data_IF_648455572575
#
_entry.id   IF_648455572575
#
_cell.length_a   1.000
_cell.length_b   1.000
_cell.length_c   1.000
_cell.angle_alpha   90.00
_cell.angle_beta   90.00
_cell.angle_gamma   90.00
#
_symmetry.space_group_name_H-M   'P 1'
#
loop_
_entity.id
_entity.type
_entity.pdbx_description
1 polymer ?
#
# COMPACT_ATOMS: atom_id res chain seq x y z
N UNK A 1 -3.59 15.45 23.72
CA UNK A 1 -4.19 15.34 22.23
C UNK A 1 -3.24 16.37 21.85
N UNK A 2 -2.36 16.52 21.62
CA UNK A 2 -1.42 17.67 21.00
C UNK A 2 -1.38 17.32 19.67
N UNK A 3 -2.13 18.10 18.70
CA UNK A 3 -2.38 17.85 17.12
C UNK A 3 -0.82 19.07 16.91
N UNK A 4 -0.16 18.88 15.85
CA UNK A 4 0.08 20.04 15.61
C UNK A 4 -0.10 20.69 14.43
N UNK A 5 0.33 22.19 14.56
CA UNK A 5 -0.63 23.05 13.59
C UNK A 5 -0.60 22.26 12.45
N UNK A 6 -1.78 22.25 11.66
CA UNK A 6 -1.50 22.01 9.93
C UNK A 6 -1.98 20.84 9.86
N UNK A 7 -1.99 19.50 11.01
CA UNK A 7 -2.46 18.21 10.79
C UNK A 7 -3.98 18.26 10.53
N UNK A 8 -4.09 17.02 9.25
CA UNK A 8 -5.52 16.42 9.26
C UNK A 8 -6.66 16.37 10.34
N UNK A 9 -7.87 17.44 10.60
CA UNK A 9 -8.85 17.00 11.59
C UNK A 9 -9.66 15.82 10.79
N UNK A 10 -9.79 14.92 12.17
CA UNK A 10 -11.11 13.83 11.55
C UNK A 10 -12.09 14.48 12.52
N UNK A 11 -13.31 14.58 11.29
CA UNK A 11 -14.24 14.45 11.72
C UNK A 11 -15.05 13.38 11.78
N UNK A 12 -15.63 13.01 13.11
CA UNK A 12 -16.60 11.99 13.35
C UNK A 12 -18.20 12.33 12.46
N UNK A 13 -18.82 11.87 11.87
CA UNK A 13 -20.21 12.35 11.39
C UNK A 13 -21.45 12.00 12.64
N UNK A 14 -21.39 13.20 13.15
CA UNK A 14 -22.21 13.67 14.70
C UNK A 14 -22.45 15.23 14.52
N UNK A 15 -23.51 15.73 14.72
CA UNK A 15 -23.92 17.21 14.77
C UNK A 15 -24.96 17.30 13.43
N UNK A 16 -25.71 16.81 13.35
CA UNK A 16 -26.91 17.34 12.46
C UNK A 16 -28.08 15.98 12.53
N UNK A 17 -29.67 16.02 12.56
CA UNK A 17 -30.40 15.21 12.73
C UNK A 17 -30.48 14.50 11.10
N UNK A 18 -30.10 13.84 10.58
CA UNK A 18 -30.45 12.80 9.94
C UNK A 18 -31.04 11.52 10.61
N UNK A 19 -31.43 10.84 9.64
CA UNK A 19 -32.24 9.20 10.28
C UNK A 19 -30.80 8.49 10.60
N UNK A 20 -31.32 8.22 11.86
CA UNK A 20 -29.76 7.40 12.77
C UNK A 20 -29.52 6.16 11.35
N UNK A 21 -27.64 6.49 11.16
CA UNK A 21 -27.56 4.89 10.54
C UNK A 21 -27.75 3.70 10.94
N UNK A 22 -28.54 2.83 10.63
CA UNK A 22 -28.66 1.56 10.63
C UNK A 22 -27.79 1.19 11.74
N UNK A 23 -28.51 0.70 12.97
CA UNK A 23 -27.42 -0.15 13.58
C UNK A 23 -26.73 -1.34 12.97
N UNK A 24 -25.25 -1.42 12.45
CA UNK A 24 -24.94 -2.57 12.02
C UNK A 24 -24.46 -3.52 13.24
N UNK A 25 -25.26 -4.61 13.47
CA UNK A 25 -25.52 -5.46 14.49
C UNK A 25 -24.26 -5.97 14.75
N UNK A 26 -24.19 -6.33 16.11
CA UNK A 26 -22.61 -7.12 16.83
C UNK A 26 -22.33 -7.87 15.98
N UNK A 27 -23.07 -8.69 15.53
CA UNK A 27 -22.74 -9.67 14.64
C UNK A 27 -21.84 -9.45 13.54
N UNK A 28 -22.56 -8.79 12.38
CA UNK A 28 -22.05 -8.08 11.25
C UNK A 28 -20.39 -7.53 11.83
N UNK A 29 -20.50 -6.16 13.02
CA UNK A 29 -18.96 -5.60 12.92
C UNK A 29 -17.55 -6.79 13.10
N UNK A 30 -18.38 -8.06 13.59
CA UNK A 30 -17.13 -9.18 14.29
C UNK A 30 -16.73 -9.72 12.66
N UNK A 31 -17.42 -9.71 11.54
CA UNK A 31 -17.05 -9.16 10.70
C UNK A 31 -16.14 -8.91 9.20
N UNK A 32 -15.67 -7.93 9.82
CA UNK A 32 -15.21 -6.79 9.15
C UNK A 32 -13.95 -6.22 9.03
N UNK A 33 -12.56 -5.98 8.37
CA UNK A 33 -11.73 -5.65 8.89
C UNK A 33 -11.86 -4.01 9.34
N UNK A 34 -10.89 -3.88 10.01
CA UNK A 34 -11.15 -2.39 10.49
C UNK A 34 -10.03 -1.83 10.96
N UNK A 35 -9.28 -0.64 10.78
CA UNK A 35 -7.84 0.23 11.08
C UNK A 35 -8.45 0.94 12.35
N UNK A 36 -8.06 0.04 13.29
CA UNK A 36 -8.32 0.99 14.86
C UNK A 36 -7.31 1.75 15.39
N UNK A 37 -5.88 1.93 14.76
CA UNK A 37 -5.16 2.83 15.41
C UNK A 37 -4.11 2.70 13.97
N UNK A 38 -3.98 4.12 13.47
CA UNK A 38 -2.28 3.78 12.83
C UNK A 38 -1.27 4.54 13.12
N UNK A 39 -0.16 4.24 13.19
CA UNK A 39 1.17 4.90 13.75
C UNK A 39 2.00 5.44 12.36
N UNK A 40 2.35 6.52 12.02
CA UNK A 40 3.36 6.95 11.28
C UNK A 40 4.87 7.84 12.22
N UNK A 41 5.64 7.49 11.58
CA UNK A 41 7.66 7.76 11.52
C UNK A 41 8.14 8.20 10.83
N UNK A 42 8.49 9.23 10.97
CA UNK A 42 9.29 10.33 9.88
C UNK A 42 8.89 9.54 7.88
N UNK A 43 7.36 9.66 7.99
CA UNK A 43 6.64 9.51 6.81
C UNK A 43 6.08 10.67 6.04
N UNK A 44 6.39 11.27 4.86
CA UNK A 44 6.35 12.46 4.09
C UNK A 44 6.70 13.77 5.30
N UNK A 45 5.64 14.13 5.33
CA UNK A 45 5.06 15.60 6.18
C UNK A 45 5.34 14.87 7.89
N UNK A 46 5.12 13.67 7.97
CA UNK A 46 4.62 13.00 9.18
C UNK A 46 5.86 12.93 10.09
N UNK A 47 6.69 13.53 10.96
CA UNK A 47 7.48 13.33 12.18
C UNK A 47 6.96 11.89 13.41
N UNK A 48 5.89 12.33 13.75
CA UNK A 48 5.40 11.26 14.42
C UNK A 48 3.58 11.63 14.06
N UNK A 49 3.10 10.56 13.82
CA UNK A 49 1.57 10.44 13.82
C UNK A 49 1.11 9.08 14.82
N UNK A 50 0.23 9.43 15.85
CA UNK A 50 -0.90 8.37 15.57
C UNK A 50 -2.17 8.84 15.74
N UNK A 51 -3.29 8.23 15.83
CA UNK A 51 -4.73 8.29 14.60
C UNK A 51 -5.19 7.27 15.43
N UNK A 52 -6.05 7.61 16.13
CA UNK A 52 -6.95 6.49 16.79
C UNK A 52 -8.63 6.36 15.81
N UNK A 53 -8.90 5.37 15.30
CA UNK A 53 -9.92 5.56 14.79
C UNK A 53 -11.21 4.66 15.87
N UNK A 54 -12.22 4.85 14.91
CA UNK A 54 -13.66 3.70 15.47
C UNK A 54 -13.92 2.84 14.48
N UNK A 55 -15.15 2.41 14.69
CA UNK A 55 -15.19 1.70 13.21
C UNK A 55 -16.11 1.98 11.58
N UNK A 56 -16.87 3.54 12.24
CA UNK A 56 -17.10 4.12 11.70
C UNK A 56 -16.21 4.54 10.09
N UNK A 57 -17.00 5.15 8.95
CA UNK A 57 -16.04 5.99 7.49
C UNK A 57 -15.30 7.12 8.63
N UNK A 58 -13.95 7.06 8.33
CA UNK A 58 -13.23 8.21 8.73
C UNK A 58 -13.29 9.37 7.28
N UNK A 59 -13.12 10.71 7.46
CA UNK A 59 -13.24 11.60 6.52
C UNK A 59 -12.17 12.55 7.31
N UNK A 60 -11.26 12.50 6.27
CA UNK A 60 -10.06 13.72 6.28
C UNK A 60 -10.14 14.77 6.08
N UNK A 61 -10.24 15.80 6.95
CA UNK A 61 -10.82 17.01 6.35
C UNK A 61 -9.34 18.21 6.94
N UNK A 62 -9.14 19.29 6.32
CA UNK A 62 -8.29 20.23 6.09
C UNK A 62 -7.78 21.14 4.97
N UNK A 63 -6.83 22.28 4.87
CA UNK A 63 -6.08 22.84 4.30
C UNK A 63 -5.49 22.04 3.31
N UNK A 64 -5.20 22.60 1.95
CA UNK A 64 -4.34 21.77 0.42
C UNK A 64 -2.83 21.91 1.84
N UNK A 65 -1.99 20.26 1.81
CA UNK A 65 -0.61 20.14 1.65
C UNK A 65 -0.69 19.88 3.35
N UNK A 66 -1.80 19.69 3.83
CA UNK A 66 -1.66 19.17 5.46
C UNK A 66 -1.82 18.10 5.87
N UNK A 67 -1.74 17.07 4.69
CA UNK A 67 -0.77 15.75 4.83
C UNK A 67 -2.35 14.51 4.69
N UNK A 68 -3.28 15.16 4.23
CA UNK A 68 -4.19 13.75 4.14
C UNK A 68 -4.09 13.23 3.38
N UNK A 69 -3.62 13.79 2.36
CA UNK A 69 -3.24 12.77 0.74
C UNK A 69 -1.90 11.41 1.40
N UNK A 70 -1.22 12.45 2.36
CA UNK A 70 0.30 11.34 2.54
C UNK A 70 -0.22 10.35 3.84
N UNK A 71 -1.07 10.42 4.54
CA UNK A 71 -2.40 9.91 5.75
C UNK A 71 -2.79 8.37 4.85
N UNK A 72 -3.22 8.67 3.83
CA UNK A 72 -3.83 7.81 2.78
C UNK A 72 -2.57 6.97 1.93
N UNK A 73 -1.68 7.80 1.55
CA UNK A 73 -0.97 6.92 1.01
C UNK A 73 0.04 5.94 1.94
N UNK A 74 -0.39 6.43 3.41
CA UNK A 74 0.75 5.53 4.62
C UNK A 74 -0.38 4.14 4.45
N UNK A 75 -1.39 4.31 4.88
CA UNK A 75 -2.54 3.06 4.67
C UNK A 75 -2.40 2.74 3.20
N UNK A 76 -1.78 2.70 2.19
CA UNK A 76 -1.98 2.01 0.85
C UNK A 76 -0.65 1.12 1.21
N UNK A 77 0.15 1.72 2.01
CA UNK A 77 1.50 0.85 2.16
C UNK A 77 1.04 -0.61 3.29
N UNK A 78 0.44 -0.60 4.25
CA UNK A 78 -0.24 -2.04 4.66
C UNK A 78 -0.86 -2.95 3.44
N UNK A 79 -1.00 -2.70 2.70
CA UNK A 79 -1.60 -3.67 1.54
C UNK A 79 -0.18 -4.29 0.70
N UNK A 80 -0.05 -4.83 0.16
CA UNK A 80 0.91 -5.40 -1.35
C UNK A 80 1.42 -4.51 -2.13
N UNK A 81 2.17 -4.63 -2.81
CA UNK A 81 2.90 -3.34 -3.59
C UNK A 81 3.45 -1.85 -3.34
N UNK A 82 3.41 -0.92 -3.95
CA UNK A 82 4.07 0.24 -3.86
C UNK A 82 3.60 1.52 -3.10
N UNK A 83 2.62 1.15 -2.58
CA UNK A 83 1.40 2.31 -2.21
C UNK A 83 0.76 3.20 -3.60
N UNK A 84 0.13 3.77 -2.71
CA UNK A 84 -0.68 5.13 -3.57
C UNK A 84 -0.23 5.46 -4.73
N UNK A 85 0.91 6.56 -4.20
CA UNK A 85 1.44 7.28 -5.35
C UNK A 85 2.79 6.35 -6.07
N UNK A 86 3.12 4.96 -5.84
CA UNK A 86 4.31 4.05 -6.36
C UNK A 86 5.21 4.69 -6.31
N UNK A 87 5.73 5.57 -5.15
CA UNK A 87 7.04 6.76 -5.07
C UNK A 87 8.08 5.54 -5.26
N UNK A 88 9.30 6.08 -4.88
CA UNK A 88 10.44 5.62 -4.35
C UNK A 88 10.35 5.40 -3.14
N UNK A 89 11.21 4.20 -2.42
CA UNK A 89 10.74 3.73 -0.86
C UNK A 89 11.87 5.61 -0.09
N UNK A 90 12.73 5.69 -0.82
CA UNK A 90 13.30 6.75 -0.28
C UNK A 90 12.97 7.84 -0.31
N UNK A 91 11.96 8.29 -1.56
CA UNK A 91 11.10 9.46 -1.38
C UNK A 91 10.27 9.42 -0.41
N UNK A 92 9.58 8.46 0.55
CA UNK A 92 8.84 8.37 1.40
C UNK A 92 9.25 8.81 2.55
N UNK A 93 10.56 8.93 2.70
CA UNK A 93 11.42 9.21 3.82
C UNK A 93 10.90 10.81 4.23
N UNK A 94 10.73 11.20 5.27
CA UNK A 94 10.61 12.53 5.76
C UNK A 94 11.82 13.61 5.61
N UNK A 95 11.43 14.25 4.40
CA UNK A 95 12.26 15.58 3.98
C UNK A 95 13.22 16.41 5.03
N UNK A 96 13.83 16.89 4.62
CA UNK A 96 14.64 18.05 6.00
C UNK A 96 13.70 19.25 5.89
N UNK A 97 13.24 19.63 6.90
CA UNK A 97 12.23 20.50 7.04
C UNK A 97 13.03 21.93 8.20
N UNK A 98 12.46 23.29 7.62
CA UNK A 98 13.08 24.02 8.64
C UNK A 98 12.05 24.16 10.10
N UNK A 99 12.57 23.58 10.97
CA UNK A 99 11.84 23.69 12.52
C UNK A 99 11.82 24.82 12.77
N UNK A 100 10.18 24.99 13.95
CA UNK A 100 9.62 26.00 14.42
C UNK A 100 10.61 26.73 14.73
N UNK A 101 11.84 26.50 15.98
CA UNK A 101 12.75 27.00 16.38
C UNK A 101 13.60 27.78 15.58
N UNK A 102 13.28 27.83 14.20
CA UNK A 102 14.95 28.16 13.12
C UNK A 102 15.87 26.93 12.58
N UNK A 103 16.08 26.17 13.28
CA UNK A 103 16.88 25.05 12.83
C UNK A 103 16.21 24.20 11.92
N UNK A 104 17.30 23.73 11.47
CA UNK A 104 16.90 22.55 10.11
C UNK A 104 17.00 21.41 11.09
N UNK A 105 15.82 20.35 11.07
CA UNK A 105 15.87 19.23 11.20
C UNK A 105 16.30 18.23 10.04
N UNK A 106 17.39 17.20 10.04
CA UNK A 106 17.86 16.63 9.19
C UNK A 106 16.53 15.66 8.54
N UNK A 107 16.88 15.30 7.59
CA UNK A 107 16.24 14.80 6.69
C UNK A 107 16.47 12.82 7.14
N UNK A 108 14.96 12.22 7.04
CA UNK A 108 15.26 10.98 7.68
C UNK A 108 15.61 9.67 6.96
N UNK A 109 15.95 8.90 6.96
CA UNK A 109 16.65 8.19 6.48
C UNK A 109 16.01 6.38 6.40
N UNK A 110 14.68 6.52 7.06
CA UNK A 110 14.22 5.34 7.57
C UNK A 110 12.89 6.02 7.92
N UNK A 111 11.72 5.20 7.68
CA UNK A 111 10.45 5.48 8.11
C UNK A 111 9.38 4.16 8.13
N UNK A 112 8.56 4.53 9.32
CA UNK A 112 7.55 3.39 9.22
C UNK A 112 6.16 3.79 9.37
N UNK A 113 5.00 2.83 8.62
CA UNK A 113 4.06 2.70 8.91
C UNK A 113 3.16 1.21 9.66
N UNK A 114 2.75 1.73 10.94
CA UNK A 114 1.87 0.77 11.53
C UNK A 114 0.53 0.48 11.86
N UNK A 115 0.00 -0.18 11.57
CA UNK A 115 -1.62 -0.54 12.02
C UNK A 115 -1.92 -1.69 13.27
N UNK A 116 -2.94 -1.03 13.92
CA UNK A 116 -3.87 -2.11 14.21
C UNK A 116 -5.03 -2.15 13.96
N UNK A 117 -5.18 -3.60 13.78
CA UNK A 117 -6.42 -3.37 12.83
C UNK A 117 -7.42 -4.55 14.01
N UNK A 118 -8.91 -4.73 13.62
CA UNK A 118 -9.82 -5.56 14.44
C UNK A 118 -10.12 -6.61 13.04
N UNK A 119 -9.75 -7.93 12.75
CA UNK A 119 -10.07 -8.88 11.92
C UNK A 119 -10.95 -9.94 12.67
N UNK A 120 -11.84 -10.50 11.78
CA UNK A 120 -12.46 -11.87 12.01
C UNK A 120 -11.68 -12.90 12.98
N UNK A 121 -10.90 -12.59 12.74
CA UNK A 121 -9.83 -13.71 13.61
C UNK A 121 -9.08 -12.97 15.07
N UNK A 122 -10.08 -12.01 15.18
CA UNK A 122 -9.53 -11.27 16.36
C UNK A 122 -8.13 -9.56 16.05
N UNK A 123 -7.40 -9.25 17.01
CA UNK A 123 -6.35 -8.31 16.61
C UNK A 123 -5.37 -8.36 16.31
N UNK A 124 -4.88 -7.89 15.46
CA UNK A 124 -3.99 -8.02 14.42
C UNK A 124 -2.89 -6.36 14.46
N UNK A 125 -1.35 -6.35 14.68
CA UNK A 125 -1.01 -5.92 14.49
C UNK A 125 0.14 -5.73 12.90
N UNK A 126 -0.09 -4.92 11.81
CA UNK A 126 0.86 -5.11 10.97
C UNK A 126 1.59 -3.57 11.12
N UNK A 127 2.62 -4.16 10.47
CA UNK A 127 3.46 -2.67 10.18
C UNK A 127 4.35 -2.87 9.13
N UNK A 128 5.00 -1.94 8.22
CA UNK A 128 6.14 -1.77 7.47
C UNK A 128 6.54 -1.00 7.49
N UNK A 129 7.84 -0.64 6.70
CA UNK A 129 9.20 0.48 6.96
C UNK A 129 10.35 0.03 5.98
N UNK A 130 11.03 1.32 5.71
CA UNK A 130 12.28 0.93 5.17
C UNK A 130 13.48 1.15 6.40
N UNK A 131 14.12 0.49 6.22
CA UNK A 131 15.54 0.05 6.94
C UNK A 131 16.63 0.59 6.34
N UNK A 132 17.17 1.14 6.67
CA UNK A 132 18.69 1.73 5.99
C UNK A 132 19.72 0.31 5.60
N UNK A 133 20.54 0.28 4.72
CA UNK A 133 21.53 -0.92 4.90
C UNK A 133 22.32 -1.15 6.27
N UNK A 134 22.14 -2.19 6.99
CA UNK A 134 22.85 -2.53 7.66
C UNK A 134 24.73 -2.12 7.51
N UNK A 135 25.35 -2.49 6.51
CA UNK A 135 26.80 -2.42 6.02
C UNK A 135 26.74 -1.11 5.01
N UNK A 136 28.06 -0.62 4.87
CA UNK A 136 28.47 0.61 3.65
C UNK A 136 28.13 -0.36 2.65
N UNK A 137 27.82 0.40 1.54
CA UNK A 137 27.03 -0.27 -0.13
C UNK A 137 25.81 -1.14 0.21
N UNK A 138 24.89 -1.33 1.21
CA UNK A 138 23.61 -2.19 1.06
C UNK A 138 22.81 -1.30 0.94
N UNK A 139 21.78 -1.82 0.14
CA UNK A 139 20.63 -0.65 -0.27
C UNK A 139 19.66 -0.83 0.86
N UNK A 140 18.94 0.16 0.93
CA UNK A 140 17.70 0.60 1.92
C UNK A 140 16.78 -0.73 1.16
N UNK A 141 16.16 -1.26 2.50
CA UNK A 141 15.00 -2.24 2.07
C UNK A 141 13.73 -2.12 2.73
N UNK A 142 12.57 -2.69 2.37
CA UNK A 142 10.97 -2.47 2.67
C UNK A 142 11.39 -3.95 3.52
N UNK A 143 10.92 -3.28 4.91
CA UNK A 143 10.64 -4.54 5.80
C UNK A 143 9.17 -4.35 6.35
N UNK A 144 8.35 -6.01 7.04
CA UNK A 144 7.38 -6.07 7.09
C UNK A 144 6.90 -6.92 8.45
N UNK A 145 6.10 -6.39 9.01
CA UNK A 145 6.18 -7.35 10.39
C UNK A 145 4.53 -7.50 10.54
N UNK A 146 4.30 -8.44 10.90
CA UNK A 146 3.11 -9.01 11.19
C UNK A 146 3.26 -9.75 13.06
N UNK A 147 2.56 -8.78 13.84
CA UNK A 147 2.32 -9.04 15.41
C UNK A 147 3.92 -9.25 15.90
N UNK A 148 4.65 -8.57 15.50
CA UNK A 148 5.73 -8.00 15.66
C UNK A 148 6.87 -8.93 15.06
N UNK A 149 6.56 -9.78 14.73
CA UNK A 149 7.36 -10.51 13.92
C UNK A 149 7.80 -10.31 12.45
N UNK A 150 8.93 -10.85 11.70
CA UNK A 150 9.39 -9.98 10.68
C UNK A 150 8.71 -11.07 9.56
N UNK A 151 8.21 -11.03 8.51
CA UNK A 151 7.35 -11.41 7.36
C UNK A 151 8.43 -11.20 6.58
N UNK A 152 8.48 -12.33 5.56
CA UNK A 152 9.13 -12.83 4.76
C UNK A 152 9.27 -12.22 3.35
N UNK A 153 8.38 -11.41 3.14
CA UNK A 153 7.81 -10.50 1.86
C UNK A 153 6.93 -9.79 2.17
N UNK A 154 6.76 -8.68 1.69
CA UNK A 154 5.43 -7.90 1.51
C UNK A 154 4.34 -8.27 1.15
N UNK A 155 4.50 -9.32 0.49
CA UNK A 155 3.28 -10.23 -0.37
C UNK A 155 2.71 -10.81 0.47
N UNK A 156 3.11 -10.95 2.14
CA UNK A 156 2.43 -11.68 3.15
C UNK A 156 1.59 -10.43 3.46
N UNK A 157 1.40 -9.43 3.71
CA UNK A 157 0.08 -8.41 3.85
C UNK A 157 -0.88 -9.16 3.15
N UNK A 158 -0.68 -9.17 1.99
CA UNK A 158 -2.08 -9.58 1.19
C UNK A 158 -2.98 -10.91 2.11
N UNK A 159 -2.49 -11.54 2.76
CA UNK A 159 -2.86 -12.88 3.86
C UNK A 159 -4.00 -11.71 4.89
N UNK A 160 -3.94 -10.82 5.17
CA UNK A 160 -4.37 -10.00 6.04
C UNK A 160 -5.46 -8.55 5.71
N UNK A 161 -4.91 -7.51 4.47
CA UNK A 161 -5.04 -6.95 4.20
C UNK A 161 -5.32 -6.75 2.79
N UNK A 162 -6.67 -6.67 2.26
CA UNK A 162 -6.75 -5.60 0.53
C UNK A 162 -7.35 -4.65 0.88
N UNK A 163 -6.07 -3.59 -0.25
CA UNK A 163 -6.58 -2.35 0.15
C UNK A 163 -7.04 -2.40 -1.50
N UNK A 164 -8.17 -1.14 -1.82
CA UNK A 164 -8.34 -0.79 -2.84
C UNK A 164 -8.44 0.97 -2.66
N UNK A 165 -8.25 1.90 -3.45
CA UNK A 165 -8.31 3.34 -3.50
C UNK A 165 -8.75 3.77 -4.97
N UNK A 166 -9.38 5.29 -5.05
CA UNK A 166 -9.79 5.77 -6.05
C UNK A 166 -9.19 7.08 -6.00
N UNK A 167 -8.45 7.30 -7.07
CA UNK A 167 -8.04 9.21 -6.97
C UNK A 167 -8.33 9.52 -7.91
N UNK A 168 -7.80 11.23 -8.02
CA UNK A 168 -8.35 12.05 -9.26
C UNK A 168 -8.04 11.45 -10.85
N UNK A 169 -6.72 10.77 -10.64
CA UNK A 169 -6.17 10.26 -12.07
C UNK A 169 -6.88 9.05 -12.28
N UNK A 170 -7.55 8.74 -11.79
CA UNK A 170 -8.37 7.13 -11.93
C UNK A 170 -9.77 7.61 -12.64
N UNK A 171 -9.99 8.35 -12.67
CA UNK A 171 -11.30 9.62 -13.70
C UNK A 171 -10.83 9.26 -15.20
N UNK A 172 -9.46 9.27 -15.68
CA UNK A 172 -8.64 9.13 -16.87
C UNK A 172 -8.52 7.77 -16.96
N UNK A 173 -8.94 6.34 -16.36
CA UNK A 173 -8.10 5.42 -16.37
C UNK A 173 -8.89 4.58 -17.99
N UNK A 174 -9.88 5.39 -18.73
CA UNK A 174 -10.04 4.51 -19.98
C UNK A 174 -9.59 5.51 -20.80
N UNK A 175 -9.12 6.57 -20.68
CA UNK A 175 -8.50 7.86 -21.38
C UNK A 175 -6.55 7.48 -21.73
N UNK A 176 -6.64 6.77 -20.29
CA UNK A 176 -5.06 6.02 -19.96
C UNK A 176 -4.83 4.71 -21.23
N UNK A 177 -3.37 5.03 -21.42
CA UNK A 177 -2.76 3.72 -21.66
C UNK A 177 -3.50 2.36 -21.35
N UNK A 178 -3.48 1.14 -21.82
CA UNK A 178 -3.67 0.10 -21.64
C UNK A 178 -3.49 -0.58 -20.33
N UNK A 179 -1.45 -0.36 -19.87
CA UNK A 179 -0.69 -0.55 -18.68
C UNK A 179 -1.55 0.03 -17.39
N UNK A 180 -2.22 1.39 -17.82
CA UNK A 180 -2.76 1.84 -16.06
C UNK A 180 -4.19 1.38 -16.11
N UNK A 181 -4.80 0.45 -17.07
CA UNK A 181 -6.08 -0.19 -16.88
C UNK A 181 -5.80 -2.07 -16.28
N UNK A 182 -4.54 -2.56 -17.14
CA UNK A 182 -4.40 -3.39 -16.26
C UNK A 182 -3.67 -3.47 -14.83
N UNK A 183 -3.34 -2.35 -14.62
CA UNK A 183 -2.76 -1.86 -12.95
C UNK A 183 -3.62 -2.00 -12.56
N UNK A 184 -5.02 -1.22 -12.61
CA UNK A 184 -6.43 -1.05 -11.80
C UNK A 184 -6.50 -2.80 -11.85
N UNK A 185 -7.02 -2.83 -12.91
CA UNK A 185 -7.20 -4.25 -12.24
C UNK A 185 -6.16 -5.18 -11.54
N UNK A 186 -5.19 -5.27 -11.86
CA UNK A 186 -4.60 -6.55 -10.92
C UNK A 186 -4.49 -6.04 -10.02
N UNK A 187 -4.80 -5.11 -9.48
CA UNK A 187 -5.15 -4.26 -7.68
C UNK A 187 -6.55 -5.06 -7.35
N UNK A 188 -7.25 -4.93 -8.16
CA UNK A 188 -8.86 -5.55 -7.67
C UNK A 188 -8.72 -7.41 -7.74
N UNK A 189 -7.98 -7.68 -8.34
CA UNK A 189 -7.35 -9.35 -8.41
C UNK A 189 -6.77 -9.74 -7.04
N UNK A 190 -5.65 -8.45 -6.72
CA UNK A 190 -4.85 -8.75 -5.58
C UNK A 190 -5.88 -9.02 -4.69
N UNK A 191 -6.60 -7.81 -4.61
CA UNK A 191 -7.58 -8.52 -3.29
C UNK A 191 -8.16 -9.32 -3.14
N UNK A 192 -8.49 -10.12 -3.87
CA UNK A 192 -9.49 -11.74 -4.05
C UNK A 192 -8.38 -12.47 -3.91
N UNK A 193 -7.15 -12.75 -4.81
CA UNK A 193 -5.92 -13.52 -4.85
C UNK A 193 -4.82 -12.92 -4.15
N UNK A 194 -4.66 -12.81 -3.10
CA UNK A 194 -3.23 -12.73 -2.59
C UNK A 194 -1.95 -13.06 -3.40
N UNK A 195 -1.96 -13.73 -4.00
CA UNK A 195 -0.40 -14.35 -4.85
C UNK A 195 -0.66 -13.62 -5.78
N UNK A 196 -1.75 -13.53 -6.81
CA UNK A 196 -1.57 -12.22 -7.90
C UNK A 196 -0.69 -11.21 -7.77
N UNK A 197 0.18 -10.71 -6.73
CA UNK A 197 1.13 -9.50 -6.88
C UNK A 197 2.49 -10.37 -7.14
N UNK A 198 2.64 -11.42 -6.72
CA UNK A 198 3.75 -12.26 -6.89
C UNK A 198 3.75 -12.65 -7.67
N UNK A 199 2.49 -13.11 -8.23
CA UNK A 199 3.16 -13.81 -10.08
C UNK A 199 3.05 -12.00 -11.37
N UNK A 200 2.41 -11.02 -10.78
CA UNK A 200 2.98 -9.65 -11.75
C UNK A 200 4.11 -9.60 -11.42
N UNK A 201 4.61 -9.54 -10.18
CA UNK A 201 6.19 -9.14 -10.06
C UNK A 201 7.20 -10.33 -10.57
N UNK A 202 7.04 -11.56 -10.39
CA UNK A 202 7.93 -12.52 -11.21
C UNK A 202 7.61 -12.31 -12.95
N UNK A 203 6.20 -12.02 -13.13
CA UNK A 203 6.38 -11.96 -15.01
C UNK A 203 7.04 -10.50 -14.92
N UNK A 204 6.70 -9.64 -14.63
CA UNK A 204 7.11 -8.34 -14.83
C UNK A 204 8.89 -8.39 -15.18
N UNK A 205 9.61 -9.15 -13.65
CA UNK A 205 10.77 -9.40 -13.69
C UNK A 205 11.47 -10.16 -14.85
N UNK A 206 10.83 -11.31 -15.22
CA UNK A 206 11.49 -11.96 -16.19
C UNK A 206 11.44 -11.05 -17.54
N UNK A 207 9.97 -10.38 -17.47
CA UNK A 207 10.16 -9.59 -18.97
C UNK A 207 11.26 -8.49 -19.06
N UNK A 208 11.28 -7.57 -18.41
CA UNK A 208 12.32 -6.94 -18.27
C UNK A 208 13.51 -7.91 -18.13
N UNK A 209 14.61 -8.62 -17.78
CA UNK A 209 15.49 -9.25 -18.06
C UNK A 209 15.29 -9.98 -19.14
N UNK A 210 14.52 -10.68 -19.60
CA UNK A 210 14.34 -10.84 -21.10
C UNK A 210 14.88 -9.41 -22.51
N UNK A 211 14.02 -7.93 -21.70
CA UNK A 211 14.09 -7.52 -22.75
C UNK A 211 15.84 -6.55 -23.09
N UNK A 212 16.27 -6.78 -21.49
CA UNK A 212 18.17 -6.59 -21.59
C UNK A 212 18.80 -7.26 -22.13
N UNK A 213 18.33 -8.62 -22.42
CA UNK A 213 19.91 -9.62 -22.56
C UNK A 213 19.46 -9.04 -24.46
N UNK A 214 18.32 -8.87 -24.68
CA UNK A 214 17.97 -8.70 -25.94
C UNK A 214 18.41 -7.66 -26.86
N UNK A 215 18.63 -6.41 -25.88
CA UNK A 215 19.09 -5.30 -26.02
C UNK A 215 20.61 -5.21 -25.90
N UNK A 216 21.10 -6.29 -25.01
CA UNK A 216 22.42 -6.46 -24.81
C UNK A 216 22.93 -7.16 -26.57
N UNK A 217 22.37 -7.61 -27.15
CA UNK A 217 22.48 -8.58 -28.20
C UNK A 217 23.07 -10.21 -27.72
N UNK A 218 22.42 -10.18 -26.63
CA UNK A 218 22.61 -11.28 -26.03
C UNK A 218 21.58 -12.80 -27.15
N UNK A 219 22.46 -14.03 -27.16
CA UNK A 219 22.05 -14.49 -28.09
C UNK A 219 21.96 -16.42 -27.66
N UNK A 220 22.04 -16.19 -26.24
CA UNK A 220 21.78 -17.94 -25.47
C UNK A 220 20.55 -18.06 -25.30
N UNK A 221 20.45 -19.48 -25.88
CA UNK A 221 18.99 -19.82 -25.93
C UNK A 221 18.66 -20.32 -24.65
N UNK A 222 19.85 -20.94 -23.46
CA UNK A 222 19.70 -21.38 -22.02
C UNK A 222 18.91 -20.04 -21.50
N UNK A 223 19.32 -19.10 -21.45
CA UNK A 223 18.49 -17.83 -21.02
C UNK A 223 17.21 -17.17 -20.87
N UNK A 224 16.95 -17.61 -22.29
CA UNK A 224 15.68 -16.87 -23.11
C UNK A 224 14.47 -18.46 -22.84
N UNK A 225 15.27 -19.50 -22.68
CA UNK A 225 14.15 -20.40 -21.94
C UNK A 225 13.71 -20.53 -21.19
N UNK A 226 14.83 -20.22 -20.19
CA UNK A 226 14.35 -20.24 -18.65
C UNK A 226 13.65 -18.85 -18.23
N UNK A 227 14.01 -17.91 -18.81
CA UNK A 227 12.96 -16.84 -18.69
C UNK A 227 10.94 -16.93 -19.06
N UNK A 228 11.14 -17.38 -20.81
CA UNK A 228 10.54 -17.44 -20.98
C UNK A 228 9.33 -18.63 -20.24
N UNK A 229 10.00 -19.56 -19.48
CA UNK A 229 9.06 -20.53 -19.02
C UNK A 229 8.63 -20.01 -17.57
N UNK A 230 9.55 -19.17 -17.36
CA UNK A 230 8.74 -18.17 -15.87
C UNK A 230 7.91 -17.00 -16.51
N UNK A 231 7.84 -17.01 -17.63
CA UNK A 231 7.05 -15.72 -18.09
C UNK A 231 5.43 -16.68 -18.20
N UNK A 232 5.58 -17.55 -18.96
CA UNK A 232 4.41 -18.85 -19.69
C UNK A 232 4.01 -19.27 -18.21
N UNK A 233 4.24 -19.64 -17.01
CA UNK A 233 3.61 -20.03 -15.89
C UNK A 233 3.38 -18.56 -15.45
N UNK A 234 3.57 -17.64 -14.84
CA UNK A 234 3.08 -16.65 -14.13
C UNK A 234 1.78 -16.59 -15.38
N UNK A 235 2.35 -16.13 -16.46
CA UNK A 235 1.41 -15.50 -17.53
C UNK A 235 -0.10 -16.16 -17.41
N UNK A 236 -0.21 -17.75 -17.59
CA UNK A 236 -0.91 -18.49 -17.32
C UNK A 236 -1.81 -17.78 -16.03
N UNK A 237 -0.75 -18.49 -14.50
CA UNK A 237 -1.78 -17.81 -13.44
C UNK A 237 -2.23 -16.30 -13.44
N UNK A 238 -1.63 -15.06 -13.57
CA UNK A 238 -2.35 -14.05 -14.30
C UNK A 238 -3.35 -14.10 -14.94
N UNK A 239 -3.39 -14.72 -15.95
CA UNK A 239 -4.90 -14.87 -16.84
C UNK A 239 -5.81 -14.92 -16.16
N UNK A 240 -5.65 -16.33 -15.51
CA UNK A 240 -6.73 -17.19 -14.63
C UNK A 240 -7.18 -16.28 -13.67
N UNK A 241 -6.42 -15.75 -13.04
CA UNK A 241 -6.47 -14.78 -11.76
C UNK A 241 -7.67 -13.34 -12.37
N UNK A 242 -7.59 -12.95 -13.44
CA UNK A 242 -7.98 -11.94 -14.31
C UNK A 242 -9.58 -12.45 -14.72
N UNK A 243 -9.34 -13.44 -15.58
CA UNK A 243 -10.49 -14.22 -16.00
C UNK A 243 -11.59 -14.51 -14.48
N UNK A 244 -11.19 -14.95 -13.38
CA UNK A 244 -12.32 -15.27 -12.26
C UNK A 244 -12.38 -13.84 -11.44
N UNK A 245 -11.92 -12.72 -11.44
CA UNK A 245 -11.57 -11.49 -10.99
C UNK A 245 -13.41 -11.01 -11.89
N UNK A 246 -12.95 -10.74 -13.02
CA UNK A 246 -13.78 -10.37 -14.43
C UNK A 246 -15.87 -11.12 -14.21
N UNK A 247 -15.34 -12.48 -13.57
CA UNK A 247 -16.63 -13.31 -13.79
C UNK A 247 -17.33 -12.93 -12.40
N UNK A 248 -16.65 -12.53 -11.54
CA UNK A 248 -17.10 -12.14 -10.23
C UNK A 248 -17.92 -10.79 -9.60
N UNK A 249 -17.42 -10.44 -10.86
CA UNK A 249 -17.72 -8.75 -11.25
C UNK A 249 -18.44 -8.69 -11.98
N UNK A 250 -18.92 -9.23 -12.92
CA UNK A 250 -20.02 -9.68 -13.85
C UNK A 250 -20.85 -10.45 -12.99
N UNK A 251 -21.41 -11.15 -12.20
CA UNK A 251 -22.42 -11.77 -11.40
C UNK A 251 -23.34 -11.16 -10.58
#
# INVERSE_FOLDING_TARGET
MTAQPGSPRILSPDAGSDPAPAKLNESSARSMLAVRQIRLTDFRNYRQLRLDCGLEPVVLVGGNGTGKTNLLEALSFLAPGRGLRRARLDDVCRRQVRGASGGEEPAATAWAVAATLDTPEGRLVIGTGLEPGRNEGSLPRRVVRIDGKPASSQTALGLHVAAVWLTPQLDRLFLDGAGERRRFLDRLVTALHPEHAGDVAAYENALRQRARLLGEGNRDPHWFTALEDTMARHGIALAAARADTVHRLDA
#
